data_IF_545105125264
#
_entry.id   IF_545105125264
#
_cell.length_a   1.000
_cell.length_b   1.000
_cell.length_c   1.000
_cell.angle_alpha   90.00
_cell.angle_beta   90.00
_cell.angle_gamma   90.00
#
_symmetry.space_group_name_H-M   'P 1'
#
loop_
_entity.id
_entity.type
_entity.pdbx_description
1 polymer ?
#
# COMPACT_ATOMS: atom_id res chain seq x y z
N UNK A 1 -8.95 16.57 -7.20
CA UNK A 1 -9.92 15.65 -7.96
C UNK A 1 -9.81 14.66 -6.99
N UNK A 2 -8.85 13.46 -8.29
CA UNK A 2 -8.23 12.00 -7.86
C UNK A 2 -7.89 11.45 -6.65
N UNK A 3 -6.87 12.36 -6.08
CA UNK A 3 -6.91 11.78 -4.47
C UNK A 3 -8.16 12.64 -3.69
N UNK A 4 -8.68 13.21 -3.88
CA UNK A 4 -9.54 13.89 -2.66
C UNK A 4 -10.84 13.11 -2.79
N UNK A 5 -11.24 12.33 -3.76
CA UNK A 5 -12.24 11.40 -4.08
C UNK A 5 -12.05 10.14 -3.60
N UNK A 6 -10.64 9.53 -3.41
CA UNK A 6 -9.95 8.90 -2.62
C UNK A 6 -10.16 8.98 -1.02
N UNK A 7 -10.03 10.08 -0.66
CA UNK A 7 -9.82 10.07 0.37
C UNK A 7 -11.34 10.52 1.26
N UNK A 8 -12.29 10.92 0.42
CA UNK A 8 -13.62 10.94 0.81
C UNK A 8 -14.07 9.21 0.79
N UNK A 9 -13.98 8.87 0.17
CA UNK A 9 -14.47 7.29 0.06
C UNK A 9 -13.81 6.15 1.13
N UNK A 10 -12.57 6.24 1.01
CA UNK A 10 -11.83 5.22 2.63
C UNK A 10 -12.26 5.90 3.44
N UNK A 11 -12.14 7.57 3.73
CA UNK A 11 -12.32 8.30 4.92
C UNK A 11 -14.01 7.94 5.66
N UNK A 12 -14.47 8.25 4.48
CA UNK A 12 -16.53 7.45 4.80
C UNK A 12 -16.69 6.33 5.44
N UNK A 13 -15.68 5.29 4.53
CA UNK A 13 -15.70 3.58 4.83
C UNK A 13 -15.49 3.04 6.37
N UNK A 14 -13.80 4.05 7.00
CA UNK A 14 -13.29 4.26 7.97
C UNK A 14 -14.36 4.69 9.21
N UNK A 15 -14.79 6.00 8.88
CA UNK A 15 -15.83 6.46 9.90
C UNK A 15 -16.88 5.58 9.90
N UNK A 16 -17.66 5.26 8.91
CA UNK A 16 -18.39 4.45 9.05
C UNK A 16 -18.03 2.64 9.72
N UNK A 17 -16.72 2.31 10.02
CA UNK A 17 -16.42 0.84 10.54
C UNK A 17 -15.87 1.14 11.80
N UNK A 18 -15.85 2.85 12.13
CA UNK A 18 -15.40 3.17 13.66
C UNK A 18 -16.43 3.76 14.20
N UNK A 19 -18.10 4.27 13.22
CA UNK A 19 -19.01 4.53 13.82
C UNK A 19 -19.17 6.00 14.63
N UNK A 20 -17.99 6.00 15.71
CA UNK A 20 -18.38 7.05 16.44
C UNK A 20 -16.93 7.41 17.31
N UNK A 21 -16.64 8.84 17.16
CA UNK A 21 -15.04 8.99 17.93
C UNK A 21 -14.55 8.57 19.21
N UNK A 22 -15.32 7.95 20.05
CA UNK A 22 -14.86 7.29 21.38
C UNK A 22 -15.17 6.05 21.32
N UNK A 23 -15.30 5.14 20.36
CA UNK A 23 -15.51 3.66 19.58
C UNK A 23 -14.00 2.92 19.92
N UNK A 24 -13.62 2.34 20.46
CA UNK A 24 -12.34 1.49 20.20
C UNK A 24 -12.71 0.02 20.20
N UNK A 25 -11.88 -1.00 19.24
CA UNK A 25 -11.48 -1.39 18.52
C UNK A 25 -11.99 -2.75 20.15
N UNK A 26 -12.85 -3.51 20.11
CA UNK A 26 -12.91 -5.15 21.06
C UNK A 26 -12.05 -5.96 20.81
N UNK A 27 -11.10 -5.92 19.62
CA UNK A 27 -10.25 -7.15 19.10
C UNK A 27 -8.79 -7.42 19.91
N UNK A 28 -8.39 -8.12 19.90
CA UNK A 28 -7.02 -8.69 20.93
C UNK A 28 -6.25 -7.34 21.09
N UNK A 29 -5.37 -6.85 19.99
CA UNK A 29 -4.47 -5.95 20.12
C UNK A 29 -4.47 -4.95 20.68
N UNK A 30 -6.14 -4.43 20.79
CA UNK A 30 -6.57 -2.71 20.87
C UNK A 30 -6.26 -2.82 22.46
N UNK A 31 -5.95 -3.50 23.28
CA UNK A 31 -6.03 -3.54 24.88
C UNK A 31 -4.26 -3.21 25.05
N UNK A 32 -3.39 -3.35 23.89
CA UNK A 32 -1.99 -3.35 23.85
C UNK A 32 -2.26 -1.66 23.73
N UNK A 33 -2.45 -1.73 22.32
CA UNK A 33 -2.22 -0.32 21.29
C UNK A 33 -3.12 1.07 22.26
N UNK A 34 -3.88 1.02 22.82
CA UNK A 34 -4.59 2.42 23.48
C UNK A 34 -4.09 2.24 24.74
N UNK A 35 -3.65 1.43 25.76
CA UNK A 35 -2.53 1.20 26.67
C UNK A 35 -1.61 2.08 26.35
N UNK A 36 -0.38 1.39 25.63
CA UNK A 36 0.23 2.37 25.14
C UNK A 36 0.54 3.19 25.08
N UNK A 37 -0.77 4.56 24.23
CA UNK A 37 -0.56 5.39 24.08
C UNK A 37 -0.92 6.28 25.42
N UNK A 38 -1.64 5.44 26.35
CA UNK A 38 -2.05 6.39 27.79
C UNK A 38 -0.36 6.15 28.55
N UNK A 39 0.70 5.11 28.67
CA UNK A 39 1.57 5.19 28.68
C UNK A 39 2.50 5.89 28.62
N UNK A 40 2.29 6.09 27.36
CA UNK A 40 3.79 7.35 26.57
C UNK A 40 2.81 8.55 26.99
N UNK A 41 1.80 8.64 27.38
CA UNK A 41 0.92 10.07 27.47
C UNK A 41 1.42 10.68 29.00
N UNK A 42 1.21 9.31 29.99
CA UNK A 42 1.22 9.69 31.51
C UNK A 42 3.16 9.61 31.91
N UNK A 43 4.02 9.00 31.18
CA UNK A 43 5.10 8.93 31.34
C UNK A 43 5.96 10.20 30.01
N UNK A 44 5.69 10.59 29.33
CA UNK A 44 5.77 11.42 28.57
C UNK A 44 6.85 10.73 27.51
N UNK A 45 6.77 9.45 27.23
CA UNK A 45 8.06 8.97 26.26
C UNK A 45 7.43 8.03 25.68
N UNK A 46 7.04 8.37 24.53
CA UNK A 46 6.87 7.25 23.71
C UNK A 46 7.81 6.53 22.45
N UNK A 47 8.96 6.40 23.18
CA UNK A 47 10.19 5.77 23.08
C UNK A 47 9.90 4.54 22.34
N UNK A 48 10.39 3.12 21.26
CA UNK A 48 10.49 2.41 20.90
C UNK A 48 11.51 1.28 21.95
N UNK A 49 12.19 2.31 23.11
CA UNK A 49 12.60 1.56 24.13
C UNK A 49 12.66 1.35 25.41
N UNK A 50 11.30 2.19 25.51
CA UNK A 50 10.72 1.83 26.65
C UNK A 50 8.83 1.50 26.60
N UNK A 51 7.98 1.72 25.16
CA UNK A 51 6.78 1.19 25.34
C UNK A 51 6.39 -0.01 26.25
N UNK A 52 7.27 -0.85 26.08
CA UNK A 52 7.38 -2.39 26.36
C UNK A 52 7.19 -2.34 27.55
N UNK A 53 7.92 -1.11 28.63
CA UNK A 53 8.11 -1.51 30.14
C UNK A 53 6.56 -1.71 30.63
N UNK A 54 5.42 -0.85 30.13
CA UNK A 54 4.34 -0.87 30.64
C UNK A 54 3.34 -2.56 30.64
N UNK A 55 4.12 -3.39 30.11
CA UNK A 55 3.77 -5.12 29.84
C UNK A 55 4.92 -5.69 30.71
N UNK A 56 6.24 -5.50 31.05
CA UNK A 56 7.31 -5.88 32.11
C UNK A 56 8.28 -6.27 30.56
N UNK A 57 8.01 -5.95 29.37
CA UNK A 57 8.60 -6.36 28.38
C UNK A 57 9.82 -5.30 27.48
N UNK A 58 10.50 -5.57 26.80
CA UNK A 58 11.38 -4.53 26.50
C UNK A 58 11.62 -4.19 24.92
N UNK A 59 12.10 -3.51 24.18
CA UNK A 59 12.13 -3.25 22.64
C UNK A 59 10.67 -3.85 21.93
N UNK A 60 10.40 -2.60 21.62
CA UNK A 60 8.92 -2.86 20.97
C UNK A 60 8.90 -1.78 19.84
N UNK A 61 8.75 -1.83 18.18
CA UNK A 61 8.63 -1.01 17.24
C UNK A 61 7.58 0.20 17.81
N UNK A 62 7.76 0.97 17.65
CA UNK A 62 7.04 2.28 18.78
C UNK A 62 6.31 3.07 17.63
N UNK A 63 6.32 2.76 16.67
CA UNK A 63 6.48 4.22 15.69
C UNK A 63 4.87 4.65 15.60
N UNK A 64 3.80 3.70 15.48
CA UNK A 64 2.57 4.06 15.64
C UNK A 64 2.27 4.05 17.14
N UNK A 65 2.27 3.76 17.76
CA UNK A 65 2.21 4.47 19.37
C UNK A 65 2.76 6.11 19.76
N UNK A 66 3.98 6.17 18.86
CA UNK A 66 4.50 7.86 19.06
C UNK A 66 3.44 8.51 17.99
N UNK A 67 2.99 8.25 17.50
CA UNK A 67 2.07 8.89 16.47
C UNK A 67 0.95 9.76 16.97
N UNK A 68 0.42 8.11 17.55
CA UNK A 68 -1.12 8.30 17.91
C UNK A 68 -0.75 9.33 19.43
N UNK A 69 -0.01 8.72 20.27
CA UNK A 69 0.60 9.73 21.30
C UNK A 69 0.68 11.20 21.38
N UNK A 70 1.08 11.32 20.04
CA UNK A 70 1.72 13.03 19.82
C UNK A 70 0.76 13.76 19.26
N UNK A 71 -0.82 12.57 18.19
CA UNK A 71 -1.81 13.34 18.13
C UNK A 71 -2.73 13.45 19.33
N UNK A 72 -2.49 12.78 20.47
CA UNK A 72 -3.35 13.08 21.77
C UNK A 72 -3.10 14.25 22.59
N UNK A 73 -1.83 14.43 22.33
CA UNK A 73 -1.17 15.73 23.28
C UNK A 73 -1.04 16.74 22.69
N UNK A 74 -0.80 17.00 21.55
CA UNK A 74 -1.10 18.15 20.55
C UNK A 74 -2.50 18.79 20.62
N UNK A 75 -3.17 17.96 20.44
CA UNK A 75 -5.07 18.47 20.24
C UNK A 75 -5.43 17.95 21.44
N UNK A 76 -4.98 17.84 22.39
CA UNK A 76 -5.94 17.34 24.18
C UNK A 76 -6.93 16.52 24.02
N UNK A 77 -6.35 15.53 23.26
CA UNK A 77 -7.48 14.37 22.86
C UNK A 77 -7.36 13.35 23.70
N UNK A 78 -8.52 12.34 24.18
CA UNK A 78 -8.58 10.95 24.91
C UNK A 78 -8.35 10.48 23.55
N UNK A 79 -7.69 9.21 24.13
CA UNK A 79 -7.05 8.05 23.44
C UNK A 79 -7.96 6.97 22.48
N UNK A 80 -8.99 6.95 22.59
CA UNK A 80 -10.04 6.49 21.54
C UNK A 80 -10.25 7.23 20.54
N UNK A 81 -10.22 8.89 20.58
CA UNK A 81 -10.56 9.80 19.64
C UNK A 81 -8.96 9.90 18.83
N UNK A 82 -8.31 9.57 19.61
CA UNK A 82 -6.59 10.48 19.03
C UNK A 82 -6.26 8.92 17.76
N UNK A 83 -6.52 7.68 18.46
CA UNK A 83 -6.46 6.44 17.42
C UNK A 83 -7.35 6.58 16.45
N UNK A 84 -8.24 6.97 16.64
CA UNK A 84 -9.47 7.09 15.58
C UNK A 84 -8.95 8.02 14.55
N UNK A 85 -8.79 9.11 15.11
CA UNK A 85 -8.66 10.35 14.01
C UNK A 85 -6.99 10.36 13.22
N UNK A 86 -6.00 9.00 14.43
CA UNK A 86 -4.92 8.79 13.42
C UNK A 86 -4.72 7.70 12.34
N UNK A 87 -5.90 6.78 12.55
CA UNK A 87 -6.37 5.97 11.82
C UNK A 87 -6.91 6.11 10.84
N UNK A 88 -7.49 7.28 10.41
CA UNK A 88 -8.68 7.70 9.37
C UNK A 88 -7.60 8.64 8.73
N UNK A 89 -6.57 9.51 9.56
CA UNK A 89 -5.61 9.82 7.88
C UNK A 89 -4.75 9.15 7.96
N UNK A 90 -3.94 8.32 8.57
CA UNK A 90 -3.45 7.11 7.63
C UNK A 90 -4.05 6.47 6.57
N UNK A 91 -5.49 6.13 6.92
CA UNK A 91 -6.59 5.59 5.75
C UNK A 91 -6.39 6.24 4.62
N UNK A 92 -6.89 7.41 4.73
CA UNK A 92 -7.54 8.43 4.26
C UNK A 92 -6.64 9.19 3.42
N UNK A 93 -5.91 9.57 3.79
CA UNK A 93 -4.85 10.71 3.69
C UNK A 93 -3.45 10.07 3.16
N UNK A 94 -2.73 9.45 3.82
CA UNK A 94 -1.51 9.35 3.41
C UNK A 94 -1.40 8.02 2.45
N UNK A 95 -2.13 6.98 2.66
CA UNK A 95 -2.13 6.04 1.65
C UNK A 95 -2.37 6.46 -0.14
N UNK A 96 -4.16 6.96 -0.33
CA UNK A 96 -4.22 7.49 -1.27
C UNK A 96 -3.33 8.16 -1.94
N UNK A 97 -2.31 9.30 -1.11
CA UNK A 97 -1.70 10.04 -1.74
C UNK A 97 -0.15 9.00 -2.17
N UNK A 98 0.27 8.54 -1.33
CA UNK A 98 1.00 7.23 -1.40
C UNK A 98 1.38 6.66 -2.79
N UNK A 99 -0.25 5.76 -2.96
CA UNK A 99 -0.42 5.08 -4.38
C UNK A 99 -0.11 6.14 -5.57
N UNK A 100 -0.73 7.01 -5.01
CA UNK A 100 -1.62 8.30 -6.34
C UNK A 100 0.46 8.72 -6.50
N UNK A 101 1.19 9.06 -5.96
CA UNK A 101 2.10 9.50 -5.56
C UNK A 101 3.76 8.39 -6.76
N UNK A 102 3.54 7.08 -6.08
CA UNK A 102 4.10 6.26 -6.62
C UNK A 102 3.58 5.79 -8.34
N UNK A 103 2.09 5.50 -8.64
CA UNK A 103 1.58 5.23 -9.55
C UNK A 103 2.25 6.58 -10.77
N UNK A 104 2.24 8.13 -10.25
CA UNK A 104 2.44 9.15 -11.13
C UNK A 104 3.97 9.23 -11.62
N UNK A 105 4.88 8.85 -10.60
CA UNK A 105 6.64 8.38 -10.62
C UNK A 105 6.84 7.36 -11.27
N UNK A 106 6.11 5.89 -11.21
CA UNK A 106 6.83 4.94 -12.00
C UNK A 106 5.83 4.65 -13.61
N UNK A 107 4.64 5.29 -13.49
CA UNK A 107 3.91 5.04 -14.82
C UNK A 107 4.01 6.30 -15.73
N UNK A 108 3.19 7.40 -15.06
CA UNK A 108 3.37 9.01 -15.86
C UNK A 108 2.57 9.77 -14.97
N UNK A 109 3.10 11.15 -15.37
CA UNK A 109 2.38 12.49 -15.01
C UNK A 109 0.73 12.94 -15.03
N UNK A 110 0.31 11.75 -16.08
CA UNK A 110 -1.00 12.18 -16.46
C UNK A 110 -2.31 12.32 -15.56
N UNK A 111 -3.47 13.28 -16.09
CA UNK A 111 -4.16 12.60 -15.11
C UNK A 111 -5.00 11.51 -15.11
N UNK A 112 -5.28 10.87 -15.94
CA UNK A 112 -5.55 9.22 -15.97
C UNK A 112 -4.76 8.27 -14.93
N UNK A 113 -3.66 8.77 -15.05
CA UNK A 113 -2.80 7.64 -14.15
C UNK A 113 -2.91 8.11 -12.61
N UNK A 114 -3.30 9.49 -12.09
CA UNK A 114 -3.56 9.96 -10.82
C UNK A 114 -4.93 9.19 -10.53
N UNK A 115 -5.89 9.14 -11.55
CA UNK A 115 -7.27 8.81 -11.38
C UNK A 115 -7.47 7.57 -11.14
N UNK A 116 -6.77 6.69 -12.22
CA UNK A 116 -6.61 5.31 -11.97
C UNK A 116 -6.25 4.83 -10.44
N UNK A 117 -5.15 5.14 -10.06
CA UNK A 117 -3.90 4.79 -8.88
C UNK A 117 -4.93 5.44 -7.37
N UNK A 118 -5.91 6.31 -7.83
CA UNK A 118 -6.84 7.09 -6.65
C UNK A 118 -8.24 5.90 -6.51
N UNK A 119 -8.77 5.67 -7.63
CA UNK A 119 -9.88 4.77 -7.63
C UNK A 119 -9.29 3.09 -7.06
N UNK A 120 -8.00 3.09 -7.53
CA UNK A 120 -7.59 1.37 -7.23
C UNK A 120 -6.80 1.92 -5.62
N UNK A 121 -6.53 2.41 -5.20
CA UNK A 121 -6.57 2.26 -3.39
C UNK A 121 -7.45 2.43 -2.83
N UNK A 122 -8.47 3.29 -3.11
CA UNK A 122 -10.09 3.27 -2.77
C UNK A 122 -11.07 1.43 -2.86
N UNK A 123 -10.42 1.15 -3.93
CA UNK A 123 -11.22 0.04 -4.28
C UNK A 123 -10.39 -1.45 -3.63
N UNK A 124 -9.10 -1.04 -2.95
CA UNK A 124 -8.81 -2.17 -2.54
C UNK A 124 -9.09 -2.80 -1.25
N UNK A 125 -10.24 -3.72 -0.95
CA UNK A 125 -11.38 -4.03 0.50
C UNK A 125 -10.33 -4.80 1.55
N UNK A 126 -9.02 -5.32 0.62
CA UNK A 126 -8.38 -5.54 2.11
C UNK A 126 -7.34 -4.31 2.56
N UNK A 127 -7.27 -3.31 1.87
CA UNK A 127 -6.71 -1.91 3.00
C UNK A 127 -7.26 -0.36 2.63
N UNK A 128 -7.61 0.21 3.73
CA UNK A 128 -7.07 0.14 5.06
C UNK A 128 -8.18 -0.97 5.99
N UNK A 129 -8.98 -1.38 5.71
CA UNK A 129 -10.24 -2.11 6.89
C UNK A 129 -9.64 -2.97 7.42
N UNK A 130 -8.57 -3.93 6.72
CA UNK A 130 -8.49 -5.22 7.14
C UNK A 130 -7.39 -4.90 8.73
N UNK A 131 -6.44 -3.63 8.49
CA UNK A 131 -5.76 -3.66 9.68
C UNK A 131 -6.09 -3.18 10.64
N UNK A 132 -7.90 -2.65 10.36
CA UNK A 132 -8.55 -2.13 12.25
C UNK A 132 -9.88 -3.55 12.32
N UNK A 133 -9.80 -4.35 11.07
CA UNK A 133 -11.20 -5.60 11.80
C UNK A 133 -10.11 -6.87 12.27
N UNK A 134 -9.59 -6.87 11.78
CA UNK A 134 -8.74 -8.39 11.33
C UNK A 134 -7.76 -8.27 13.31
N UNK A 135 -7.93 -7.50 14.25
CA UNK A 135 -7.51 -7.35 15.19
C UNK A 135 -6.69 -5.67 16.09
N UNK A 136 -6.92 -4.90 15.02
CA UNK A 136 -6.31 -3.50 14.85
C UNK A 136 -4.85 -3.33 14.88
N UNK A 137 -4.13 -3.63 13.80
CA UNK A 137 -3.05 -4.17 13.60
C UNK A 137 -2.80 -2.44 12.81
N UNK A 138 -2.77 -1.33 13.88
CA UNK A 138 -1.84 -0.51 13.54
C UNK A 138 -0.79 -0.12 13.41
N UNK A 139 0.24 -0.39 13.54
CA UNK A 139 1.44 -0.89 13.34
C UNK A 139 1.13 -0.49 12.08
N UNK A 140 1.02 -1.99 11.20
CA UNK A 140 0.94 -1.82 9.74
C UNK A 140 -0.14 -1.25 8.91
N UNK A 141 -1.39 -0.63 9.50
CA UNK A 141 -2.13 0.45 8.49
C UNK A 141 -0.60 1.61 8.89
N UNK A 142 -0.08 1.85 9.80
CA UNK A 142 0.99 2.95 9.45
C UNK A 142 1.72 3.32 8.41
N UNK A 143 2.62 1.51 8.50
CA UNK A 143 3.58 1.39 7.45
C UNK A 143 3.52 1.04 6.10
N UNK A 144 1.94 0.51 5.95
CA UNK A 144 1.85 -0.05 4.26
C UNK A 144 1.23 1.41 4.09
N UNK A 145 0.37 1.99 4.59
CA UNK A 145 0.32 3.90 4.34
C UNK A 145 1.14 4.47 3.32
N UNK A 146 2.31 4.22 4.01
CA UNK A 146 3.42 4.99 3.71
C UNK A 146 4.70 4.31 2.62
N UNK A 147 4.17 3.19 2.40
CA UNK A 147 5.32 2.31 1.35
C UNK A 147 5.13 2.44 0.52
N UNK A 148 3.93 2.71 -0.50
CA UNK A 148 3.69 2.96 -1.98
C UNK A 148 4.90 4.47 -2.19
N UNK A 149 4.87 5.05 -1.31
CA UNK A 149 5.74 6.95 -1.25
C UNK A 149 7.29 6.41 -1.36
N UNK A 150 7.73 5.28 -0.36
CA UNK A 150 8.62 5.04 -0.07
C UNK A 150 9.86 4.41 -1.46
N UNK A 151 8.70 3.51 -1.57
CA UNK A 151 8.78 3.22 -2.87
C UNK A 151 8.56 3.55 -4.63
N UNK A 152 8.27 5.07 -4.43
CA UNK A 152 8.16 5.84 -4.99
C UNK A 152 9.75 6.70 -5.30
N UNK A 153 10.04 7.01 -3.79
CA UNK A 153 11.71 7.40 -3.42
C UNK A 153 12.26 6.72 -4.05
N UNK A 154 12.62 5.65 -3.78
CA UNK A 154 13.95 4.72 -4.28
C UNK A 154 13.51 4.60 -5.85
N UNK A 155 12.52 4.58 -6.85
CA UNK A 155 12.50 4.11 -8.03
C UNK A 155 13.32 5.81 -8.30
N UNK A 156 12.99 7.27 -8.27
CA UNK A 156 13.21 8.29 -8.02
C UNK A 156 14.54 8.59 -8.64
N UNK A 157 15.13 8.19 -6.93
CA UNK A 157 16.61 8.40 -6.79
C UNK A 157 17.74 7.67 -7.24
N UNK A 158 17.40 6.22 -7.81
CA UNK A 158 17.62 4.85 -8.76
C UNK A 158 17.81 5.37 -9.79
N UNK A 159 17.22 6.16 -10.71
CA UNK A 159 16.78 6.51 -12.29
C UNK A 159 16.16 5.68 -12.46
N UNK A 160 15.38 4.93 -12.03
CA UNK A 160 14.41 3.43 -12.24
C UNK A 160 13.42 4.38 -13.12
N UNK A 161 12.60 5.40 -12.34
CA UNK A 161 11.14 6.18 -12.62
C UNK A 161 11.72 6.62 -14.40
N UNK A 162 10.59 6.55 -14.82
CA UNK A 162 10.50 7.18 -16.63
C UNK A 162 9.93 8.32 -16.41
N UNK A 163 10.11 9.42 -15.21
CA UNK A 163 9.58 10.69 -14.89
C UNK A 163 11.13 11.57 -14.11
N UNK A 164 11.12 12.86 -14.60
CA UNK A 164 11.83 13.20 -13.67
C UNK A 164 11.03 13.87 -12.64
N UNK A 165 12.42 13.07 -11.60
CA UNK A 165 11.81 13.93 -9.94
C UNK A 165 13.00 14.13 -9.18
N UNK A 166 13.19 14.95 -8.78
CA UNK A 166 14.03 15.86 -7.98
C UNK A 166 15.02 14.61 -6.74
N UNK A 167 16.53 14.31 -7.38
CA UNK A 167 17.18 13.90 -6.65
C UNK A 167 17.98 14.95 -5.14
N UNK A 168 17.62 15.54 -5.20
CA UNK A 168 18.61 16.89 -3.72
C UNK A 168 18.39 15.67 -2.86
N UNK A 169 18.97 16.73 -1.59
CA UNK A 169 19.06 16.00 0.38
C UNK A 169 17.85 15.84 0.34
N UNK A 170 17.07 16.77 0.16
CA UNK A 170 15.63 16.44 0.61
C UNK A 170 15.12 15.35 0.27
N UNK A 171 14.62 14.41 -1.21
CA UNK A 171 14.76 13.95 -1.56
C UNK A 171 15.08 11.98 -0.77
N UNK A 172 16.60 12.64 -0.50
CA UNK A 172 17.52 11.01 0.50
C UNK A 172 17.00 11.24 1.40
N UNK A 173 16.98 12.48 2.19
CA UNK A 173 16.30 12.26 3.44
C UNK A 173 14.75 11.95 3.65
N UNK A 174 14.15 12.50 2.91
CA UNK A 174 12.88 11.85 2.69
C UNK A 174 12.59 9.75 2.77
N UNK A 175 13.33 9.46 1.93
CA UNK A 175 13.60 7.90 1.47
C UNK A 175 13.89 7.23 2.70
N UNK A 176 15.18 8.15 3.86
CA UNK A 176 15.69 7.78 4.78
C UNK A 176 14.56 7.64 5.88
N UNK A 177 14.58 8.80 5.97
CA UNK A 177 13.11 9.06 7.29
C UNK A 177 11.70 7.70 6.90
N UNK A 178 11.63 7.90 5.94
CA UNK A 178 10.76 6.92 5.10
C UNK A 178 11.33 5.66 5.72
N UNK A 179 12.35 5.03 5.19
CA UNK A 179 13.05 3.65 5.61
C UNK A 179 13.19 3.71 7.08
N UNK A 180 13.61 4.56 8.20
CA UNK A 180 13.74 4.49 9.52
C UNK A 180 11.88 4.28 9.81
N UNK A 181 10.96 5.44 9.29
CA UNK A 181 9.52 5.06 9.70
C UNK A 181 9.05 3.40 9.25
N UNK A 182 9.24 2.87 8.17
CA UNK A 182 9.20 1.31 7.64
C UNK A 182 9.19 0.41 8.96
N UNK A 183 10.85 1.05 9.89
CA UNK A 183 11.48 -0.13 10.58
C UNK A 183 10.34 0.18 12.46
N UNK A 184 10.53 1.15 12.67
CA UNK A 184 10.05 1.87 13.80
C UNK A 184 8.37 1.81 14.03
N UNK A 185 7.79 1.60 12.68
CA UNK A 185 6.19 1.21 12.79
C UNK A 185 5.86 -0.18 13.00
N UNK A 186 6.70 -0.91 11.84
CA UNK A 186 6.64 -2.45 11.49
C UNK A 186 7.81 -3.42 10.87
N UNK A 187 8.60 -3.72 11.68
CA UNK A 187 9.72 -4.57 10.17
C UNK A 187 9.11 -5.47 9.12
N UNK A 188 7.83 -5.93 9.26
CA UNK A 188 7.60 -6.54 7.95
C UNK A 188 6.97 -5.70 7.10
N UNK A 189 7.06 -5.02 7.04
CA UNK A 189 6.51 -3.67 5.91
C UNK A 189 7.73 -3.05 5.61
N UNK A 190 9.18 -2.89 5.94
CA UNK A 190 9.90 -2.55 5.36
C UNK A 190 10.99 -4.11 4.76
N UNK A 191 10.86 -5.38 4.77
CA UNK A 191 10.85 -6.79 3.88
C UNK A 191 9.58 -6.56 3.02
N UNK A 192 8.50 -5.77 3.28
CA UNK A 192 7.69 -6.01 1.86
C UNK A 192 8.37 -4.51 0.86
N UNK A 193 9.25 -3.81 1.58
CA UNK A 193 9.54 -2.31 0.52
C UNK A 193 10.93 -3.03 0.19
N UNK A 194 11.68 -4.08 0.63
CA UNK A 194 12.53 -5.21 0.03
C UNK A 194 12.09 -5.58 -1.56
N UNK A 195 11.12 -6.45 -0.94
CA UNK A 195 10.37 -7.45 -2.08
C UNK A 195 9.63 -6.71 -3.29
N UNK A 196 9.65 -5.17 -2.93
CA UNK A 196 9.01 -4.39 -4.23
C UNK A 196 10.08 -3.94 -4.77
N UNK A 197 10.94 -3.58 -3.98
CA UNK A 197 12.20 -2.86 -4.32
C UNK A 197 13.57 -3.69 -5.41
N UNK A 198 12.94 -4.67 -5.15
CA UNK A 198 14.34 -5.90 -5.76
C UNK A 198 14.10 -5.49 -7.13
N UNK A 199 12.91 -5.60 -8.31
CA UNK A 199 12.91 -5.55 -9.61
C UNK A 199 13.77 -4.29 -9.96
N UNK A 200 13.62 -3.18 -9.39
CA UNK A 200 14.56 -1.74 -9.51
C UNK A 200 16.05 -1.94 -9.09
N UNK A 201 16.83 -2.65 -8.57
CA UNK A 201 17.97 -3.53 -8.34
C UNK A 201 18.59 -4.27 -8.80
N UNK A 202 17.82 -5.45 -9.50
CA UNK A 202 17.88 -6.24 -10.93
C UNK A 202 18.13 -5.16 -11.96
N UNK A 203 17.13 -4.29 -12.43
CA UNK A 203 17.73 -3.48 -13.49
C UNK A 203 18.78 -2.33 -13.36
N UNK A 204 19.18 -1.92 -12.56
CA UNK A 204 20.50 -1.29 -11.86
C UNK A 204 21.73 -2.30 -11.96
N UNK A 205 21.52 -3.55 -11.25
CA UNK A 205 23.09 -4.90 -12.07
C UNK A 205 23.00 -4.95 -13.08
N UNK A 206 21.54 -5.12 -13.87
CA UNK A 206 21.61 -5.15 -15.01
C UNK A 206 22.14 -4.11 -16.11
N UNK A 207 21.67 -2.69 -16.51
CA UNK A 207 22.73 -1.62 -16.48
C UNK A 207 23.99 -1.59 -16.24
N UNK A 208 24.32 -1.95 -14.67
CA UNK A 208 25.75 -1.58 -14.86
C UNK A 208 26.84 -2.79 -15.26
N UNK A 209 26.20 -4.24 -15.59
CA UNK A 209 27.00 -4.83 -16.09
C UNK A 209 27.31 -4.81 -17.57
N UNK A 210 25.59 -4.36 -18.13
CA UNK A 210 26.12 -4.20 -19.78
C UNK A 210 27.02 -2.71 -20.31
N UNK A 211 27.05 -1.80 -19.31
CA UNK A 211 28.30 -0.62 -19.60
C UNK A 211 29.34 -1.13 -19.20
N UNK A 212 29.92 -2.31 -17.74
CA UNK A 212 31.19 -2.89 -18.14
C UNK A 212 31.29 -3.40 -19.54
N UNK A 213 30.10 -4.32 -19.57
CA UNK A 213 30.77 -5.20 -20.51
C UNK A 213 31.12 -4.48 -22.34
N UNK A 214 30.44 -3.02 -22.43
CA UNK A 214 31.56 -2.21 -23.00
C UNK A 214 32.29 -1.72 -22.77
N UNK A 215 33.03 -1.48 -21.91
CA UNK A 215 34.14 -1.11 -21.69
C UNK A 215 33.86 0.40 -21.17
N UNK A 216 32.46 1.16 -21.20
CA UNK A 216 32.08 2.45 -20.55
C UNK A 216 32.43 2.85 -19.30
N UNK A 217 32.39 1.97 -18.19
CA UNK A 217 32.81 1.40 -16.92
C UNK A 217 34.26 1.45 -16.18
N UNK A 218 35.16 2.08 -16.26
CA UNK A 218 36.02 1.90 -15.50
C UNK A 218 36.28 1.37 -13.72
N UNK A 219 34.86 1.55 -13.50
CA UNK A 219 34.39 0.90 -11.94
C UNK A 219 34.95 -0.97 -11.62
N UNK A 220 35.95 -1.06 -10.63
CA UNK A 220 36.05 -2.56 -10.48
C UNK A 220 34.93 -2.98 -9.83
N UNK A 221 34.96 -4.67 -10.12
CA UNK A 221 33.68 -5.38 -9.95
C UNK A 221 33.04 -5.20 -8.49
N UNK A 222 33.68 -4.75 -7.47
CA UNK A 222 33.03 -4.67 -6.10
C UNK A 222 32.16 -3.90 -6.18
N UNK A 223 32.24 -2.31 -6.62
CA UNK A 223 31.21 -1.47 -6.41
C UNK A 223 29.91 -1.70 -7.17
N UNK A 224 29.77 -2.25 -8.21
CA UNK A 224 28.66 -3.01 -8.52
C UNK A 224 28.16 -4.60 -7.18
N UNK A 225 28.98 -5.31 -7.28
CA UNK A 225 28.43 -6.47 -6.52
C UNK A 225 28.17 -6.43 -5.14
N UNK A 226 28.69 -5.10 -4.33
CA UNK A 226 28.85 -4.77 -3.17
C UNK A 226 27.52 -4.22 -2.88
N UNK A 227 26.76 -3.55 -3.48
CA UNK A 227 25.32 -3.32 -2.98
C UNK A 227 24.42 -4.58 -3.37
N UNK A 228 24.52 -4.59 -4.27
CA UNK A 228 23.62 -6.14 -4.73
C UNK A 228 23.17 -7.05 -3.76
N UNK A 229 24.93 -7.23 -3.25
CA UNK A 229 25.30 -8.84 -2.48
C UNK A 229 24.54 -8.13 -0.53
N UNK A 230 25.08 -6.90 -0.43
CA UNK A 230 24.55 -6.08 0.67
C UNK A 230 22.81 -6.25 0.45
N UNK A 231 22.46 -5.72 -0.57
CA UNK A 231 20.85 -5.90 -0.43
C UNK A 231 20.38 -7.40 -0.04
N UNK A 232 21.20 -8.83 -0.93
CA UNK A 232 20.28 -9.74 -0.59
C UNK A 232 20.34 -10.61 0.88
N UNK A 233 22.12 -10.10 1.35
CA UNK A 233 22.07 -10.00 2.89
C UNK A 233 21.21 -9.70 3.65
N UNK A 234 21.26 -8.42 3.66
CA UNK A 234 19.80 -7.65 4.59
C UNK A 234 18.59 -8.31 4.58
N UNK A 235 18.14 -8.61 3.32
CA UNK A 235 16.93 -9.51 2.83
C UNK A 235 16.97 -10.59 3.29
N UNK A 236 18.14 -11.68 3.28
CA UNK A 236 18.31 -12.75 4.13
C UNK A 236 18.24 -13.14 5.41
N UNK A 237 19.06 -11.95 6.12
CA UNK A 237 19.40 -11.85 7.61
C UNK A 237 17.64 -11.68 7.88
N UNK A 238 17.19 -10.53 7.59
CA UNK A 238 16.10 -10.31 8.32
C UNK A 238 14.78 -11.45 8.02
N UNK A 239 14.81 -11.99 6.87
CA UNK A 239 13.44 -13.01 6.39
C UNK A 239 13.96 -14.08 7.61
N UNK A 240 15.29 -14.10 7.92
CA UNK A 240 15.64 -15.57 9.32
C UNK A 240 15.14 -14.76 10.51
N UNK A 241 15.42 -13.55 10.50
CA UNK A 241 15.07 -13.18 12.03
C UNK A 241 13.65 -12.83 12.08
N UNK A 242 12.89 -12.43 11.28
CA UNK A 242 11.53 -11.51 11.19
C UNK A 242 10.76 -12.47 11.18
N UNK A 243 10.85 -13.90 10.39
CA UNK A 243 9.71 -14.73 10.16
C UNK A 243 8.85 -15.29 11.44
N UNK A 244 8.29 -15.26 11.19
CA UNK A 244 7.48 -16.09 12.44
C UNK A 244 7.43 -17.59 12.40
N UNK A 245 7.28 -18.77 13.49
CA UNK A 245 8.05 -20.19 13.48
C UNK A 245 6.27 -20.43 12.80
N UNK A 246 6.84 -21.72 12.55
CA UNK A 246 6.01 -22.24 12.03
C UNK A 246 4.50 -23.00 12.36
N UNK A 247 4.29 -23.28 13.90
CA UNK A 247 3.46 -22.88 14.78
C UNK A 247 2.80 -22.12 14.85
N UNK A 248 3.30 -21.17 15.03
CA UNK A 248 2.22 -19.39 15.44
C UNK A 248 1.41 -19.19 14.04
N UNK A 249 1.34 -20.16 12.89
CA UNK A 249 0.20 -20.37 11.86
C UNK A 249 -0.90 -21.04 12.83
N UNK A 250 -1.57 -20.15 13.41
CA UNK A 250 -3.01 -21.10 13.72
C UNK A 250 -4.10 -21.07 12.92
N UNK A 251 -3.66 -20.78 11.42
CA UNK A 251 -4.77 -21.44 10.65
C UNK A 251 -3.99 -22.63 9.69
N UNK A 252 -5.00 -23.77 9.88
CA UNK A 252 -4.62 -24.53 9.40
C UNK A 252 -4.17 -24.72 8.00
N UNK A 253 -3.04 -25.14 7.52
CA UNK A 253 -2.45 -25.19 6.09
C UNK A 253 -3.46 -25.58 4.88
N UNK A 254 -3.81 -24.71 4.17
CA UNK A 254 -5.41 -25.06 3.30
C UNK A 254 -5.11 -25.55 1.76
N UNK A 255 -3.75 -26.23 1.98
CA UNK A 255 -3.69 -27.45 1.23
C UNK A 255 -4.49 -28.80 1.78
N UNK A 256 -5.69 -28.78 1.56
CA UNK A 256 -6.06 -29.84 1.81
C UNK A 256 -6.38 -30.60 0.44
N UNK A 257 -5.72 -31.74 0.24
CA UNK A 257 -5.29 -32.25 -0.88
C UNK A 257 -6.42 -33.11 -1.72
N UNK A 258 -7.30 -32.54 -1.57
CA UNK A 258 -8.83 -33.09 -2.71
C UNK A 258 -7.71 -32.52 -4.30
N UNK A 259 -7.92 -33.53 -4.71
CA UNK A 259 -7.62 -34.01 -6.43
C UNK A 259 -8.59 -32.65 -7.25
N UNK A 260 -7.23 -32.05 -7.70
CA UNK A 260 -7.59 -30.75 -8.59
C UNK A 260 -8.69 -31.59 -9.64
N UNK A 261 -10.09 -31.74 -9.82
CA UNK A 261 -10.95 -32.32 -10.92
C UNK A 261 -10.29 -30.54 -11.83
N UNK A 262 -10.07 -30.48 -12.84
CA UNK A 262 -10.05 -29.72 -13.55
C UNK A 262 -11.27 -28.82 -14.04
N UNK A 263 -11.90 -28.05 -13.31
CA UNK A 263 -12.60 -26.72 -13.77
C UNK A 263 -12.19 -25.49 -13.56
N UNK A 264 -11.83 -24.63 -14.49
CA UNK A 264 -11.85 -23.43 -14.38
C UNK A 264 -11.78 -22.46 -13.47
N UNK A 265 -10.89 -22.43 -12.60
CA UNK A 265 -10.60 -21.07 -11.43
C UNK A 265 -11.27 -19.68 -11.88
N UNK A 266 -11.04 -19.53 -13.05
CA UNK A 266 -11.76 -17.94 -13.77
C UNK A 266 -13.32 -18.31 -14.09
N UNK A 267 -14.09 -18.62 -13.55
CA UNK A 267 -15.64 -17.96 -14.02
C UNK A 267 -15.70 -16.39 -13.92
N UNK A 268 -16.23 -15.90 -14.83
CA UNK A 268 -16.86 -14.13 -14.56
C UNK A 268 -17.66 -14.28 -13.83
N UNK A 269 -18.58 -14.68 -13.30
CA UNK A 269 -19.75 -14.90 -12.62
C UNK A 269 -20.21 -13.96 -11.49
N UNK A 270 -18.88 -13.55 -11.02
CA UNK A 270 -18.69 -12.34 -10.06
C UNK A 270 -19.42 -10.94 -10.58
N UNK A 271 -19.36 -11.02 -12.54
CA UNK A 271 -19.92 -9.61 -12.97
C UNK A 271 -21.44 -10.18 -13.59
N UNK A 272 -21.73 -10.09 -12.33
CA UNK A 272 -23.68 -10.40 -13.01
C UNK A 272 -24.35 -9.11 -12.85
N UNK A 273 -24.03 -8.38 -13.17
CA UNK A 273 -25.11 -7.17 -13.48
C UNK A 273 -26.82 -7.79 -13.79
N UNK A 274 -27.55 -7.28 -13.51
CA UNK A 274 -28.72 -7.56 -12.94
C UNK A 274 -29.19 -7.79 -14.41
N UNK A 275 -30.57 -9.11 -14.80
CA UNK A 275 -30.44 -9.40 -15.72
C UNK A 275 -31.36 -8.19 -16.61
N UNK A 276 -31.99 -7.69 -16.32
CA UNK A 276 -32.92 -6.26 -17.28
C UNK A 276 -32.13 -5.68 -17.92
N UNK A 277 -30.39 -5.05 -17.25
CA UNK A 277 -29.98 -4.24 -17.68
C UNK A 277 -29.69 -4.72 -19.24
N UNK A 278 -28.85 -5.78 -19.55
CA UNK A 278 -28.83 -6.16 -21.02
C UNK A 278 -29.67 -5.52 -22.41
N UNK A 279 -30.88 -5.93 -21.49
CA UNK A 279 -32.29 -5.58 -22.82
C UNK A 279 -32.23 -3.87 -23.00
N UNK A 280 -32.00 -3.05 -22.12
CA UNK A 280 -31.76 -1.70 -22.27
C UNK A 280 -30.62 -0.85 -22.62
N UNK A 281 -29.59 -1.77 -22.80
CA UNK A 281 -28.37 -1.06 -23.25
C UNK A 281 -28.23 -1.69 -24.83
N UNK A 282 -29.00 -2.71 -25.74
CA UNK A 282 -29.55 -2.74 -26.83
C UNK A 282 -30.20 -1.87 -27.50
N UNK A 283 -31.08 -1.45 -26.46
CA UNK A 283 -32.16 -0.51 -27.70
C UNK A 283 -31.79 0.49 -27.58
N UNK A 284 -30.51 1.43 -26.91
CA UNK A 284 -29.79 2.18 -27.04
C UNK A 284 -29.05 2.41 -27.94
N UNK A 285 -28.31 1.35 -28.11
CA UNK A 285 -26.96 1.34 -28.75
C UNK A 285 -26.97 1.18 -30.54
N UNK A 286 -28.32 0.42 -30.79
CA UNK A 286 -28.38 0.97 -32.29
C UNK A 286 -30.30 1.51 -32.41
N UNK A 287 -30.46 2.27 -32.12
CA UNK A 287 -31.20 3.57 -32.17
C UNK A 287 -31.72 4.33 -33.12
N UNK A 288 -30.82 4.46 -33.85
CA UNK A 288 -31.04 5.51 -35.49
C UNK A 288 -30.63 5.06 -36.39
N UNK A 289 -31.97 4.55 -37.33
CA UNK A 289 -31.83 4.08 -38.52
C UNK A 289 -31.16 5.83 -39.11
N UNK A 290 -30.24 5.63 -39.78
CA UNK A 290 -30.26 6.49 -41.31
C UNK A 290 -30.34 5.50 -42.31
N UNK A 291 -31.17 6.01 -43.51
CA UNK A 291 -31.95 5.55 -44.18
C UNK A 291 -33.15 6.52 -44.82
N UNK A 292 -32.85 7.21 -45.90
CA UNK A 292 -33.26 8.39 -46.70
C UNK A 292 -32.77 9.19 -48.23
N UNK A 293 -32.31 8.12 -48.93
CA UNK A 293 -32.07 8.41 -50.32
C UNK A 293 -32.40 7.26 -50.70
N UNK A 294 -32.91 7.44 -52.11
CA UNK A 294 -33.01 6.48 -52.90
C UNK A 294 -33.55 6.73 -54.36
N UNK A 295 -32.80 6.22 -55.39
CA UNK A 295 -32.81 6.63 -57.10
C UNK A 295 -32.52 5.51 -57.69
N UNK A 296 -33.72 4.85 -58.70
CA UNK A 296 -33.56 4.74 -60.01
C UNK A 296 -32.91 3.62 -60.21
N UNK A 297 -33.45 2.38 -60.83
CA UNK A 297 -33.20 1.16 -61.61
C UNK A 297 -34.00 0.06 -61.59
N UNK A 298 -35.04 -0.74 -62.07
CA UNK A 298 -34.77 -1.03 -63.82
C UNK A 298 -33.69 -1.28 -63.91
N UNK A 299 -34.37 -3.09 -64.64
CA UNK A 299 -35.22 -3.66 -65.90
C UNK A 299 -34.86 -5.08 -65.19
N UNK A 300 -35.84 -6.14 -65.52
CA UNK A 300 -37.02 -6.31 -66.32
C UNK A 300 -38.05 -7.96 -66.49
N UNK A 301 -38.33 -8.19 -66.95
CA UNK A 301 -39.12 -9.22 -67.47
C UNK A 301 -39.43 -10.52 -66.57
N UNK A 302 -40.89 -10.87 -66.06
CA UNK A 302 -41.33 -12.12 -66.61
C UNK A 302 -42.98 -12.32 -65.88
#
# INVERSE_FOLDING_TARGET
MACALALAVVGARVMQAIGGPEHFSQTYDAVFHLNSVKYALDTGNASSLTIGDMTGGGFYPAGWNAVATLVASTFALDVPVAVNLTSIVLAAVFWPLGCVLAARWTIGRSSAVALAAGIASASLGAFPLLMMDFGVLYPNLLSISILPGSIALAAAISRVSPVWVPRDLSAVLALLLSLAGLLVAHPTTFMAWLTWTAPMVGVLAWKAFKLRRRGLLRLGRARFMVPLIGYCVVFLILWIVLRPPSDASFWARTIRSRKLSAKPLFSLRWICLPPGWWHRWRSWAFGRRWGGFGTNGSQESS
#
